data_IF_840075451997
#
_entry.id   IF_840075451997
#
_cell.length_a   1.000
_cell.length_b   1.000
_cell.length_c   1.000
_cell.angle_alpha   90.00
_cell.angle_beta   90.00
_cell.angle_gamma   90.00
#
_symmetry.space_group_name_H-M   'P 1'
#
loop_
_entity.id
_entity.type
_entity.pdbx_description
1 polymer ?
#
# COMPACT_ATOMS: atom_id res chain seq x y z
N UNK A 1 50.61 -33.55 -19.31
CA UNK A 1 49.56 -32.71 -19.57
C UNK A 1 48.44 -32.49 -18.61
N UNK A 2 48.59 -31.14 -17.55
CA UNK A 2 48.02 -30.00 -18.56
C UNK A 2 46.23 -30.11 -18.71
N UNK A 3 45.98 -29.40 -17.53
CA UNK A 3 44.63 -28.77 -18.27
C UNK A 3 43.89 -28.77 -19.03
N UNK A 4 42.39 -29.40 -18.99
CA UNK A 4 40.95 -28.06 -18.87
C UNK A 4 39.77 -29.06 -18.78
N UNK A 5 38.94 -28.87 -17.98
CA UNK A 5 37.96 -27.92 -17.37
C UNK A 5 37.15 -28.31 -18.61
N UNK A 6 35.84 -27.96 -18.33
CA UNK A 6 34.81 -27.17 -17.80
C UNK A 6 32.98 -28.27 -17.76
N UNK A 7 32.93 -27.80 -16.67
CA UNK A 7 31.36 -28.39 -15.90
C UNK A 7 30.33 -27.84 -17.00
N UNK A 8 29.97 -28.27 -18.12
CA UNK A 8 28.89 -27.71 -18.98
C UNK A 8 27.92 -27.45 -18.26
N UNK A 9 27.93 -26.31 -17.33
CA UNK A 9 26.75 -25.79 -16.42
C UNK A 9 26.06 -24.77 -17.74
N UNK A 10 25.22 -25.83 -18.57
CA UNK A 10 24.08 -24.54 -19.37
C UNK A 10 23.27 -23.64 -18.12
N UNK A 11 23.82 -22.14 -17.79
CA UNK A 11 22.90 -21.65 -17.21
C UNK A 11 21.54 -21.61 -17.47
N UNK A 12 20.99 -21.61 -16.43
CA UNK A 12 19.82 -21.60 -16.80
C UNK A 12 19.09 -20.11 -16.94
N UNK A 13 18.81 -19.82 -17.92
CA UNK A 13 18.07 -18.77 -18.19
C UNK A 13 16.88 -18.65 -17.36
N UNK A 14 16.71 -18.02 -16.31
CA UNK A 14 15.09 -17.80 -15.56
C UNK A 14 14.86 -16.52 -16.36
N UNK A 15 14.24 -16.88 -16.69
CA UNK A 15 12.75 -15.51 -17.62
C UNK A 15 12.10 -15.13 -16.50
N UNK A 16 12.31 -13.83 -15.49
CA UNK A 16 11.36 -13.40 -15.42
C UNK A 16 10.48 -13.00 -16.06
N UNK A 17 9.38 -13.60 -16.23
CA UNK A 17 8.26 -13.23 -17.02
C UNK A 17 7.70 -11.83 -16.49
N UNK A 18 8.34 -10.87 -16.71
CA UNK A 18 8.03 -9.51 -16.81
C UNK A 18 6.05 -9.37 -16.41
N UNK A 19 5.04 -10.38 -16.88
CA UNK A 19 3.60 -10.62 -16.52
C UNK A 19 3.95 -11.59 -15.40
N UNK A 20 4.31 -11.98 -14.65
CA UNK A 20 4.46 -12.12 -13.07
C UNK A 20 3.17 -11.47 -12.79
N UNK A 21 1.92 -12.40 -13.18
CA UNK A 21 0.89 -11.54 -12.57
C UNK A 21 0.81 -11.36 -11.02
N UNK A 22 0.84 -10.07 -10.63
CA UNK A 22 1.40 -10.14 -9.02
C UNK A 22 -0.24 -10.63 -8.76
N UNK A 23 -0.65 -11.72 -8.74
CA UNK A 23 -1.71 -12.57 -7.66
C UNK A 23 -2.02 -11.73 -6.58
N UNK A 24 -3.00 -11.20 -6.33
CA UNK A 24 -3.35 -10.60 -5.00
C UNK A 24 -4.53 -11.24 -4.30
N UNK A 25 -4.08 -12.89 -4.56
CA UNK A 25 -4.37 -13.82 -3.33
C UNK A 25 -4.60 -13.39 -1.81
N UNK A 26 -5.81 -13.25 -1.02
CA UNK A 26 -5.72 -12.81 -0.19
C UNK A 26 -5.77 -11.43 -0.03
N UNK A 27 -5.59 -10.55 -0.82
CA UNK A 27 -6.22 -8.80 -0.60
C UNK A 27 -7.49 -8.86 -1.02
N UNK A 28 -8.37 -8.72 -0.23
CA UNK A 28 -9.51 -7.66 -0.28
C UNK A 28 -9.55 -6.48 -0.72
N UNK A 29 -9.94 -5.69 -1.70
CA UNK A 29 -10.10 -4.53 -1.90
C UNK A 29 -11.50 -3.62 -2.25
N UNK A 30 -11.50 -2.65 -1.58
CA UNK A 30 -12.62 -1.96 -1.55
C UNK A 30 -12.33 -0.31 -2.15
N UNK A 31 -13.29 0.55 -2.91
CA UNK A 31 -13.38 1.56 -3.22
C UNK A 31 -14.04 2.64 -2.60
N UNK A 32 -14.39 3.38 -2.10
CA UNK A 32 -15.40 4.74 -1.45
C UNK A 32 -14.97 5.67 -2.37
N UNK A 33 -16.46 6.55 -3.19
CA UNK A 33 -16.49 7.86 -3.57
C UNK A 33 -17.09 8.43 -2.56
N UNK A 34 -16.45 9.62 -2.63
CA UNK A 34 -16.35 10.97 -1.80
C UNK A 34 -15.74 12.15 -2.53
N UNK A 35 -16.20 13.04 -2.12
CA UNK A 35 -15.37 14.64 -1.92
C UNK A 35 -13.86 14.70 -1.75
N UNK A 36 -13.27 15.51 -2.13
CA UNK A 36 -12.19 15.82 -0.96
C UNK A 36 -12.05 16.17 -0.14
N UNK A 37 -12.77 17.35 0.67
CA UNK A 37 -13.46 17.55 1.76
C UNK A 37 -13.76 16.83 2.90
N UNK A 38 -14.31 15.28 2.14
CA UNK A 38 -14.74 14.44 3.18
C UNK A 38 -13.85 13.43 3.40
N UNK A 39 -12.97 13.32 2.94
CA UNK A 39 -11.63 11.95 2.84
C UNK A 39 -11.12 12.51 4.33
N UNK A 40 -10.84 13.31 5.11
CA UNK A 40 -10.48 13.66 6.38
C UNK A 40 -11.36 12.63 7.50
N UNK A 41 -12.27 13.16 6.98
CA UNK A 41 -13.63 12.44 8.54
C UNK A 41 -13.65 10.94 7.83
N UNK A 42 -13.74 10.46 6.70
CA UNK A 42 -14.24 8.72 6.22
C UNK A 42 -12.69 8.30 6.98
N UNK A 43 -11.34 8.87 6.78
CA UNK A 43 -10.13 8.43 7.08
C UNK A 43 -10.01 7.93 8.77
N UNK A 44 -10.92 8.89 9.38
CA UNK A 44 -11.27 8.97 10.73
C UNK A 44 -12.13 7.78 11.20
N UNK A 45 -13.21 8.13 10.94
CA UNK A 45 -14.25 6.72 10.49
C UNK A 45 -14.07 5.52 10.14
N UNK A 46 -12.83 5.42 9.53
CA UNK A 46 -12.14 4.47 9.06
C UNK A 46 -11.23 3.46 10.50
N UNK A 47 -9.99 4.59 10.51
CA UNK A 47 -9.06 4.01 11.59
C UNK A 47 -10.01 3.47 12.57
N UNK A 48 -11.23 3.88 12.94
CA UNK A 48 -11.75 4.18 14.70
C UNK A 48 -12.33 2.21 14.07
N UNK A 49 -13.11 2.40 12.82
CA UNK A 49 -14.11 1.11 12.96
C UNK A 49 -13.18 -0.18 12.50
N UNK A 50 -11.89 -0.12 11.88
CA UNK A 50 -11.13 -1.59 11.47
C UNK A 50 -10.08 -1.88 12.60
N UNK A 51 -10.61 -3.20 12.65
CA UNK A 51 -9.38 -3.62 13.70
C UNK A 51 -7.90 -3.86 12.85
N UNK A 52 -6.96 -3.32 13.22
CA UNK A 52 -5.54 -3.29 12.41
C UNK A 52 -4.44 -3.58 13.32
N UNK A 53 -3.38 -3.99 12.72
CA UNK A 53 -1.88 -4.08 13.82
C UNK A 53 -1.20 -2.79 12.79
N UNK A 54 -1.35 -2.30 11.75
CA UNK A 54 -0.32 -1.41 11.10
C UNK A 54 -1.20 -0.98 9.58
N UNK A 55 -1.48 0.18 9.24
CA UNK A 55 -1.38 0.55 8.58
C UNK A 55 -1.07 1.68 7.39
N UNK A 56 -0.90 1.63 5.96
CA UNK A 56 -0.30 2.38 5.61
C UNK A 56 -1.28 3.41 4.73
N UNK A 57 -0.96 4.76 4.76
CA UNK A 57 -1.87 5.48 4.22
C UNK A 57 -1.11 6.64 3.08
N UNK A 58 -1.12 6.05 1.57
CA UNK A 58 -0.77 6.72 0.53
C UNK A 58 -1.62 8.26 0.03
N UNK A 59 -0.53 8.75 -0.12
CA UNK A 59 -1.30 10.45 -0.69
C UNK A 59 0.10 11.02 -1.15
N UNK A 60 -0.84 11.89 -2.60
CA UNK A 60 0.20 12.17 -3.55
C UNK A 60 1.86 13.11 -3.78
N UNK A 61 1.51 13.98 -2.67
CA UNK A 61 2.45 14.81 -2.48
C UNK A 61 3.22 14.71 -0.95
N UNK A 62 4.36 15.24 -0.92
CA UNK A 62 5.46 15.82 0.55
C UNK A 62 4.19 16.77 1.16
N UNK A 63 3.92 17.39 0.96
CA UNK A 63 3.04 18.59 1.67
C UNK A 63 1.54 17.72 2.10
N UNK A 64 0.96 17.05 1.52
CA UNK A 64 0.03 16.43 1.79
C UNK A 64 0.30 15.40 3.29
N UNK A 65 1.61 14.65 2.74
CA UNK A 65 1.86 13.71 3.83
C UNK A 65 2.05 14.44 5.01
N UNK A 66 2.74 15.31 4.69
CA UNK A 66 3.20 16.21 6.15
C UNK A 66 1.61 16.76 7.28
N UNK A 67 0.80 17.43 6.19
CA UNK A 67 -0.28 17.75 6.85
C UNK A 67 -1.16 17.02 7.19
N UNK A 68 -1.20 15.31 6.67
CA UNK A 68 -2.12 14.71 7.18
C UNK A 68 -1.64 14.01 8.36
N UNK A 69 -0.21 13.86 8.48
CA UNK A 69 0.48 13.41 9.77
C UNK A 69 0.14 13.86 10.57
N UNK A 70 -0.23 15.24 10.77
CA UNK A 70 -0.32 16.44 12.13
C UNK A 70 -1.47 16.29 12.32
N UNK A 71 -2.45 15.92 10.98
CA UNK A 71 -3.54 15.93 11.57
C UNK A 71 -4.08 14.52 12.29
N UNK A 72 -3.70 13.69 11.81
CA UNK A 72 -4.11 12.35 12.81
C UNK A 72 -3.41 12.50 14.11
N UNK A 73 -2.23 12.96 14.07
CA UNK A 73 -1.85 13.23 15.58
C UNK A 73 -2.54 14.27 16.22
N UNK A 74 -3.20 15.52 16.23
CA UNK A 74 -4.32 15.97 16.36
C UNK A 74 -5.39 15.15 16.61
N UNK A 75 -5.61 14.18 15.93
CA UNK A 75 -7.17 13.55 16.03
C UNK A 75 -6.85 12.42 17.00
N UNK A 76 -5.57 12.22 17.89
CA UNK A 76 -4.89 10.87 18.61
C UNK A 76 -4.76 10.05 17.99
N UNK A 77 -4.85 10.32 17.21
CA UNK A 77 -4.12 8.73 16.22
C UNK A 77 -2.21 9.06 15.54
N UNK A 78 -1.49 8.22 17.00
CA UNK A 78 -0.37 8.18 16.79
C UNK A 78 0.00 7.78 14.81
N UNK A 79 0.55 8.64 14.51
CA UNK A 79 1.33 8.40 13.24
C UNK A 79 2.88 8.87 12.94
N UNK A 80 3.61 8.35 11.97
CA UNK A 80 4.23 8.99 11.26
C UNK A 80 4.65 8.81 9.67
N UNK A 81 5.34 9.99 8.89
CA UNK A 81 5.24 10.50 7.61
C UNK A 81 6.61 9.60 7.33
N UNK A 82 6.70 9.25 6.19
CA UNK A 82 8.43 9.08 5.37
C UNK A 82 7.57 9.51 3.92
N UNK A 83 8.22 10.74 3.38
CA UNK A 83 7.99 11.06 1.66
C UNK A 83 9.14 11.53 1.48
N UNK A 84 9.27 11.70 -0.04
CA UNK A 84 10.07 11.38 -1.09
C UNK A 84 10.86 12.55 -0.48
N UNK A 85 10.76 13.69 -0.10
CA UNK A 85 11.75 15.04 0.56
C UNK A 85 12.67 14.35 1.53
N UNK A 86 12.77 13.36 2.41
CA UNK A 86 13.74 13.09 3.53
C UNK A 86 14.85 12.58 3.11
N UNK A 87 15.41 13.12 3.79
CA UNK A 87 16.89 11.97 3.15
C UNK A 87 16.85 10.24 3.38
N UNK A 88 17.85 9.87 3.29
CA UNK A 88 18.19 8.12 2.89
C UNK A 88 17.78 7.34 4.71
N UNK A 89 18.60 8.11 5.24
CA UNK A 89 18.71 8.09 6.47
C UNK A 89 17.36 8.19 7.90
N UNK A 90 16.77 9.16 7.17
CA UNK A 90 15.78 9.68 8.41
C UNK A 90 14.66 8.86 8.37
N UNK A 91 14.28 8.37 6.56
CA UNK A 91 13.45 7.20 6.34
C UNK A 91 13.59 6.18 6.96
N UNK A 92 14.98 5.71 6.87
CA UNK A 92 15.24 4.24 7.42
C UNK A 92 14.77 4.27 8.97
N UNK A 93 15.55 5.50 9.55
CA UNK A 93 15.12 5.32 11.05
C UNK A 93 13.67 5.46 11.84
N UNK A 94 12.92 6.43 10.98
CA UNK A 94 11.30 6.16 11.05
C UNK A 94 10.66 4.97 11.04
N UNK A 95 10.83 4.13 9.12
CA UNK A 95 10.93 2.72 9.25
C UNK A 95 10.93 1.83 10.33
N UNK A 96 11.92 1.95 10.54
CA UNK A 96 12.32 0.99 11.95
C UNK A 96 11.83 0.73 13.19
N UNK A 97 11.30 2.12 13.65
CA UNK A 97 10.30 2.19 14.21
C UNK A 97 8.87 2.05 14.23
N UNK A 98 8.51 1.93 12.91
CA UNK A 98 7.21 1.40 12.87
C UNK A 98 7.23 0.12 12.47
N UNK A 99 8.47 -0.90 11.61
CA UNK A 99 8.65 -1.77 11.71
C UNK A 99 8.51 -2.87 13.39
N UNK A 100 8.93 -1.83 14.27
CA UNK A 100 9.27 -2.66 15.66
C UNK A 100 8.01 -2.14 16.25
N UNK A 101 7.03 -1.44 15.64
CA UNK A 101 5.30 -1.72 16.04
C UNK A 101 4.82 0.00 17.16
N UNK A 102 6.26 0.85 17.20
CA UNK A 102 6.53 1.69 18.14
C UNK A 102 4.87 3.13 17.58
N UNK A 103 4.92 2.82 16.14
CA UNK A 103 3.44 3.73 15.47
C UNK A 103 3.22 2.79 14.53
N UNK A 104 1.51 2.93 14.70
CA UNK A 104 0.71 1.54 13.57
C UNK A 104 0.20 2.40 12.59
N UNK A 105 0.17 3.86 12.21
CA UNK A 105 -0.21 4.42 10.80
C UNK A 105 1.24 5.32 10.48
N UNK A 106 1.20 4.67 9.34
CA UNK A 106 2.24 5.35 8.02
C UNK A 106 1.69 6.34 7.81
N UNK A 107 2.02 7.58 7.08
CA UNK A 107 1.97 8.33 6.11
C UNK A 107 2.85 7.93 5.26
N UNK A 108 2.64 8.08 3.57
CA UNK A 108 3.57 7.81 3.02
C UNK A 108 3.27 8.67 1.32
N UNK A 109 4.21 9.21 0.50
CA UNK A 109 4.42 9.28 -0.84
C UNK A 109 4.71 8.16 -1.15
N UNK A 110 4.54 8.24 -2.29
CA UNK A 110 5.13 6.58 -3.32
C UNK A 110 6.59 6.28 -2.89
N UNK A 111 7.32 5.60 -2.58
CA UNK A 111 8.53 4.70 -1.87
C UNK A 111 9.21 4.19 -2.45
N UNK A 112 8.60 3.66 -3.87
CA UNK A 112 9.30 2.79 -4.55
C UNK A 112 10.58 3.04 -5.20
N UNK A 113 11.61 2.04 -5.30
CA UNK A 113 13.05 2.18 -5.67
C UNK A 113 13.92 2.69 -4.32
N UNK A 114 13.63 3.49 -3.55
CA UNK A 114 13.76 3.60 -2.21
C UNK A 114 14.80 2.88 -1.33
N UNK A 115 14.56 1.54 -1.28
CA UNK A 115 15.07 0.91 -0.24
C UNK A 115 14.29 0.61 1.00
N UNK A 116 13.26 1.20 0.90
CA UNK A 116 12.21 0.73 2.22
C UNK A 116 11.49 0.01 1.12
N UNK A 117 11.29 -1.39 1.98
CA UNK A 117 10.34 -2.28 1.35
C UNK A 117 9.59 -2.44 2.87
N UNK A 118 8.14 -1.78 2.44
CA UNK A 118 7.07 -1.78 3.52
C UNK A 118 6.54 -3.53 3.25
N UNK A 119 6.78 -4.14 4.14
CA UNK A 119 6.01 -5.56 4.19
C UNK A 119 5.36 -5.52 5.34
N UNK A 120 4.42 -6.37 5.41
CA UNK A 120 3.40 -7.06 6.83
C UNK A 120 2.41 -6.06 7.47
N UNK A 121 2.05 -4.99 6.41
CA UNK A 121 0.94 -3.96 6.79
C UNK A 121 -0.56 -5.10 6.59
N UNK A 122 -1.07 -4.92 7.36
CA UNK A 122 -2.46 -5.82 7.24
C UNK A 122 -3.52 -4.56 6.25
N UNK A 123 -3.25 -3.68 6.67
CA UNK A 123 -4.12 -2.35 5.90
C UNK A 123 -3.50 -1.39 4.96
N UNK A 124 -3.88 -1.11 3.78
CA UNK A 124 -3.71 -0.24 2.75
C UNK A 124 -4.51 1.04 2.58
N UNK A 125 -4.35 2.00 2.88
CA UNK A 125 -5.59 2.99 2.24
C UNK A 125 -4.66 4.10 1.19
N UNK A 126 -5.34 4.40 -0.08
CA UNK A 126 -4.89 5.27 -0.97
C UNK A 126 -6.06 6.04 -0.55
N UNK A 127 -5.62 7.18 0.27
CA UNK A 127 -6.05 8.76 0.38
C UNK A 127 -5.76 9.89 -0.89
N UNK A 128 -5.19 9.38 -1.40
CA UNK A 128 -5.10 9.69 -3.25
C UNK A 128 -5.09 8.37 -3.85
N UNK A 129 -5.72 9.13 -4.63
CA UNK A 129 -5.77 7.78 -5.86
C UNK A 129 -4.28 7.67 -6.58
N UNK A 130 -3.51 6.78 -6.85
CA UNK A 130 -2.68 6.13 -7.69
C UNK A 130 -2.55 7.29 -8.96
N UNK A 131 -1.31 7.68 -9.43
CA UNK A 131 -1.39 8.24 -10.79
C UNK A 131 -1.57 7.21 -12.43
N UNK A 132 -1.28 5.63 -11.72
CA UNK A 132 -1.39 4.63 -12.63
C UNK A 132 -1.66 3.25 -11.93
N UNK A 133 -2.52 2.68 -12.58
CA UNK A 133 -2.61 0.91 -12.51
C UNK A 133 -1.62 0.42 -11.83
N UNK A 134 -0.26 0.71 -12.01
CA UNK A 134 0.96 0.12 -11.91
C UNK A 134 1.16 0.61 -10.59
N UNK A 135 1.15 1.62 -10.04
CA UNK A 135 1.48 2.70 -8.90
C UNK A 135 0.69 2.01 -7.92
N UNK A 136 -0.87 1.63 -8.17
CA UNK A 136 -1.53 0.94 -7.62
C UNK A 136 -1.42 -0.16 -7.04
N UNK A 137 -0.91 -1.02 -7.74
CA UNK A 137 -0.41 -2.79 -7.81
C UNK A 137 0.62 -2.96 -6.80
N UNK A 138 1.51 -1.90 -6.98
CA UNK A 138 2.83 -1.49 -6.28
C UNK A 138 2.41 -1.17 -4.90
N UNK A 139 1.29 -0.03 -4.10
CA UNK A 139 1.04 0.44 -3.30
C UNK A 139 -0.05 -0.65 -2.19
N UNK A 140 -0.76 -1.38 -3.33
CA UNK A 140 -1.65 -2.81 -2.80
C UNK A 140 -0.98 -3.93 -2.16
N UNK A 141 0.02 -4.32 -2.99
CA UNK A 141 0.93 -5.41 -2.63
C UNK A 141 1.57 -5.28 -1.27
N UNK A 142 1.67 -4.11 -0.86
CA UNK A 142 1.88 -4.16 0.70
C UNK A 142 1.50 -4.97 1.94
N UNK A 143 0.31 -5.27 1.08
CA UNK A 143 -0.48 -5.45 2.08
C UNK A 143 -0.67 -7.17 1.27
N UNK A 144 -1.23 -8.49 2.45
CA UNK A 144 -1.83 -9.78 1.80
C UNK A 144 -0.53 -10.70 0.83
N UNK A 145 0.64 -10.19 1.45
CA UNK A 145 1.64 -11.06 1.17
C UNK A 145 1.88 -12.47 2.24
N UNK A 146 2.45 -13.87 1.25
CA UNK A 146 2.78 -14.97 2.02
C UNK A 146 1.54 -15.36 2.05
N UNK A 147 0.70 -15.76 2.10
CA UNK A 147 -0.74 -16.33 1.99
C UNK A 147 -1.66 -15.44 3.72
N UNK A 148 -1.22 -14.62 3.80
CA UNK A 148 -1.78 -13.30 4.98
C UNK A 148 -2.76 -12.69 4.39
N UNK A 149 -3.82 -12.07 5.03
CA UNK A 149 -4.82 -11.63 4.29
C UNK A 149 -4.96 -10.25 4.78
N UNK A 150 -5.06 -9.39 3.88
CA UNK A 150 -5.15 -7.90 4.14
C UNK A 150 -6.30 -6.92 3.00
N UNK A 151 -6.31 -5.89 3.78
CA UNK A 151 -7.26 -4.79 3.23
C UNK A 151 -7.11 -3.79 2.87
N UNK A 152 -7.45 -3.20 1.04
CA UNK A 152 -6.93 -1.88 0.66
C UNK A 152 -8.33 -1.16 0.14
N UNK A 153 -8.36 -0.03 0.44
CA UNK A 153 -9.10 1.19 0.70
C UNK A 153 -8.81 2.15 -0.18
N UNK A 154 -9.24 2.71 -0.95
CA UNK A 154 -8.89 3.66 -2.30
C UNK A 154 -9.81 4.80 -2.23
N UNK A 155 -9.75 5.95 -1.65
CA UNK A 155 -10.69 7.10 -2.36
C UNK A 155 -10.72 7.50 -3.72
N UNK A 156 -12.15 7.66 -4.07
CA UNK A 156 -12.18 8.24 -5.21
C UNK A 156 -13.18 9.73 -5.09
N UNK A 157 -12.20 10.52 -5.73
CA UNK A 157 -12.86 11.87 -5.28
C UNK A 157 -13.20 13.05 -6.78
N UNK A 158 -12.50 12.06 -7.79
CA UNK A 158 -12.67 12.69 -9.32
C UNK A 158 -12.89 12.15 -10.15
N UNK A 159 -13.06 12.56 -11.60
CA UNK A 159 -13.37 11.77 -12.58
C UNK A 159 -12.23 10.90 -13.22
N UNK A 160 -11.05 11.71 -12.84
CA UNK A 160 -9.41 11.10 -13.26
C UNK A 160 -9.47 9.61 -12.62
N UNK A 161 -9.73 10.06 -11.04
CA UNK A 161 -9.48 8.53 -10.39
C UNK A 161 -10.42 7.45 -10.88
N UNK A 162 -12.06 7.76 -11.34
CA UNK A 162 -12.61 6.88 -11.82
C UNK A 162 -11.83 5.96 -12.93
N UNK A 163 -11.29 6.54 -13.98
CA UNK A 163 -10.35 6.49 -14.64
C UNK A 163 -9.24 5.21 -14.49
N UNK A 164 -8.43 5.70 -13.65
CA UNK A 164 -7.34 5.03 -12.62
C UNK A 164 -7.90 3.78 -12.57
N UNK A 165 -8.87 4.25 -11.30
CA UNK A 165 -9.83 2.50 -10.83
C UNK A 165 -10.08 1.60 -12.11
N UNK A 166 -10.95 1.97 -13.04
CA UNK A 166 -11.44 1.46 -14.68
C UNK A 166 -10.37 0.43 -15.29
N UNK A 167 -9.00 1.51 -15.11
CA UNK A 167 -7.75 0.71 -15.57
C UNK A 167 -7.48 -0.19 -15.21
N UNK A 168 -7.68 -0.05 -13.77
CA UNK A 168 -6.86 -1.19 -12.57
C UNK A 168 -7.43 -2.25 -12.54
N UNK A 169 -9.14 -2.52 -12.60
CA UNK A 169 -9.90 -3.37 -13.08
C UNK A 169 -9.75 -4.12 -13.92
N UNK A 170 -10.21 -3.35 -14.89
CA UNK A 170 -9.41 -4.10 -16.51
C UNK A 170 -8.24 -4.95 -16.64
N UNK A 171 -6.98 -4.54 -16.34
CA UNK A 171 -5.53 -4.56 -16.50
C UNK A 171 -5.21 -5.78 -15.85
N UNK A 172 -5.81 -5.86 -14.95
CA UNK A 172 -5.52 -6.98 -13.69
C UNK A 172 -6.68 -7.78 -13.57
N UNK A 173 -8.20 -7.87 -14.08
CA UNK A 173 -8.82 -8.59 -14.55
C UNK A 173 -9.60 -8.71 -12.75
N UNK A 174 -9.43 -7.61 -11.96
CA UNK A 174 -9.74 -7.73 -10.87
C UNK A 174 -11.48 -6.98 -10.20
N UNK A 175 -12.50 -7.16 -9.43
CA UNK A 175 -13.53 -6.89 -9.21
C UNK A 175 -13.34 -5.94 -7.97
N UNK A 176 -13.19 -4.58 -7.71
CA UNK A 176 -12.76 -3.68 -6.91
C UNK A 176 -14.16 -3.13 -6.46
N UNK A 177 -14.60 -3.48 -5.37
CA UNK A 177 -15.78 -3.05 -4.54
C UNK A 177 -16.19 -2.31 -4.22
N UNK A 178 -17.50 -1.35 -4.21
CA UNK A 178 -17.50 -0.20 -3.25
C UNK A 178 -17.52 -0.96 -2.18
N UNK A 179 -17.19 0.05 -0.98
CA UNK A 179 -17.03 -0.83 0.22
C UNK A 179 -18.45 -0.61 1.16
N UNK A 180 -18.61 -1.65 1.65
CA UNK A 180 -20.38 -2.16 2.18
C UNK A 180 -19.99 -0.93 3.49
N UNK A 181 -21.44 -1.26 4.34
CA UNK A 181 -21.89 -0.33 5.45
C UNK A 181 -20.64 -1.34 6.13
N UNK A 182 -20.63 -2.70 6.19
CA UNK A 182 -19.82 -3.54 7.43
C UNK A 182 -19.21 -4.37 6.55
N UNK A 183 -17.86 -4.81 7.36
CA UNK A 183 -16.69 -5.33 6.64
C UNK A 183 -16.46 -6.62 8.13
N UNK A 184 -16.55 -7.82 7.63
CA UNK A 184 -16.38 -8.71 8.09
C UNK A 184 -14.61 -8.91 8.84
N UNK A 185 -14.46 -8.17 9.71
CA UNK A 185 -13.02 -8.69 10.40
C UNK A 185 -12.09 -10.03 9.91
N UNK A 186 -13.02 -10.90 9.85
CA UNK A 186 -12.35 -12.43 9.17
C UNK A 186 -11.57 -12.42 7.74
N UNK A 187 -12.27 -11.20 7.25
CA UNK A 187 -11.95 -11.18 5.58
C UNK A 187 -11.19 -11.03 4.96
N UNK A 188 -9.89 -9.97 5.78
CA UNK A 188 -8.67 -9.51 6.23
C UNK A 188 -7.74 -9.85 7.75
N UNK A 189 -7.80 -9.81 8.29
CA UNK A 189 -7.24 -10.66 9.93
C UNK A 189 -7.33 -12.48 9.53
N UNK A 190 -5.92 -12.42 10.17
CA UNK A 190 -5.75 -13.87 10.34
C UNK A 190 -6.79 -14.24 11.58
N UNK A 191 -7.91 -15.39 12.09
CA UNK A 191 -8.14 -16.05 13.34
C UNK A 191 -7.24 -15.82 14.35
#
# INVERSE_FOLDING_TARGET
MIYYDICSFQPMEIYVDDEAKLTLHGLVQHYIKLKEEEKNRKLNDLLDALDFNQVVIFVKSVSRAAELDKLLVECNFPSICIHSGMSQEERLKRYKGFKEGHTRILVATDLVGRGIDIERVNIVINYDMPDSADTYLHRVGRAGRFGTKGLAITFVSCSTDVDVLNNVQSRFEVDIKQLPEQIDTSTYMPS
#
